data_IF_899077534493
#
_entry.id   IF_899077534493
#
_cell.length_a   1.000
_cell.length_b   1.000
_cell.length_c   1.000
_cell.angle_alpha   90.00
_cell.angle_beta   90.00
_cell.angle_gamma   90.00
#
_symmetry.space_group_name_H-M   'P 1'
#
loop_
_entity.id
_entity.type
_entity.pdbx_description
1 polymer ?
#
# COMPACT_ATOMS: atom_id res chain seq x y z
N UNK A 1 14.78 -10.14 -4.58
CA UNK A 1 13.14 -9.42 -4.47
C UNK A 1 11.93 -10.36 -3.73
N UNK A 2 11.96 -11.52 -4.32
CA UNK A 2 11.09 -12.30 -3.57
C UNK A 2 10.77 -12.61 -2.08
N UNK A 3 12.07 -12.28 -1.81
CA UNK A 3 12.44 -12.57 -0.19
C UNK A 3 11.42 -11.13 0.50
N UNK A 4 12.00 -10.07 -0.20
CA UNK A 4 11.32 -8.46 0.49
C UNK A 4 9.94 -8.60 0.70
N UNK A 5 9.69 -8.94 -0.46
CA UNK A 5 8.04 -9.28 -0.71
C UNK A 5 7.11 -10.10 0.08
N UNK A 6 7.45 -11.38 0.80
CA UNK A 6 7.14 -12.04 1.39
C UNK A 6 7.83 -11.60 2.83
N UNK A 7 8.19 -11.00 2.96
CA UNK A 7 8.69 -9.72 4.00
C UNK A 7 7.71 -8.78 4.65
N UNK A 8 6.69 -8.82 3.62
CA UNK A 8 5.87 -7.48 3.54
C UNK A 8 4.58 -7.98 3.96
N UNK A 9 4.40 -9.00 3.14
CA UNK A 9 2.73 -9.20 3.21
C UNK A 9 2.69 -10.76 2.48
N UNK A 10 2.49 -12.36 3.01
CA UNK A 10 1.48 -13.12 2.64
C UNK A 10 1.49 -13.26 0.84
N UNK A 11 0.39 -12.14 0.38
CA UNK A 11 -0.28 -12.14 -0.67
C UNK A 11 0.59 -11.73 -1.64
N UNK A 12 2.01 -11.18 -1.38
CA UNK A 12 2.73 -10.81 -2.60
C UNK A 12 3.95 -11.46 -3.12
N UNK A 13 3.19 -13.04 -2.69
CA UNK A 13 3.86 -14.30 -3.37
C UNK A 13 2.60 -14.82 -3.31
N UNK A 14 3.12 -16.33 -4.20
CA UNK A 14 1.80 -17.10 -4.97
C UNK A 14 2.01 -18.28 -4.00
N UNK A 15 0.52 -18.41 -2.79
CA UNK A 15 0.74 -19.37 -2.37
C UNK A 15 -0.60 -19.79 -1.46
N UNK A 16 -1.46 -18.91 -1.55
CA UNK A 16 -2.66 -19.49 -1.97
C UNK A 16 -3.67 -19.96 -2.77
N UNK A 17 -2.96 -19.93 -4.10
CA UNK A 17 -3.67 -19.91 -5.43
C UNK A 17 -3.10 -21.61 -5.83
N UNK A 18 -3.40 -22.79 -5.21
CA UNK A 18 -2.65 -23.68 -5.33
C UNK A 18 -3.15 -24.28 -7.43
N UNK A 19 -2.11 -25.18 -7.57
CA UNK A 19 -1.91 -25.36 -8.57
C UNK A 19 -3.46 -26.54 -9.20
N UNK A 20 -3.69 -26.82 -8.96
CA UNK A 20 -5.39 -27.22 -8.85
C UNK A 20 -6.70 -26.05 -9.00
N UNK A 21 -6.63 -24.85 -8.65
CA UNK A 21 -7.48 -23.70 -8.42
C UNK A 21 -6.63 -23.50 -9.76
N UNK A 22 -5.61 -23.00 -9.75
CA UNK A 22 -5.12 -22.49 -11.09
C UNK A 22 -5.19 -23.31 -12.61
N UNK A 23 -5.04 -24.47 -12.48
CA UNK A 23 -5.57 -25.30 -13.52
C UNK A 23 -7.09 -25.20 -13.48
N UNK A 24 -7.53 -24.90 -12.52
CA UNK A 24 -9.41 -24.65 -13.08
C UNK A 24 -10.23 -23.46 -13.48
N UNK A 25 -8.75 -22.24 -13.11
CA UNK A 25 -9.04 -20.86 -13.52
C UNK A 25 -8.74 -20.77 -14.85
N UNK A 26 -7.74 -21.23 -15.15
CA UNK A 26 -6.62 -21.37 -16.37
C UNK A 26 -7.93 -22.02 -17.82
N UNK A 27 -8.67 -22.92 -17.44
CA UNK A 27 -9.84 -23.62 -17.87
C UNK A 27 -10.90 -22.89 -18.12
N UNK A 28 -11.75 -21.95 -17.45
CA UNK A 28 -12.76 -20.66 -17.35
C UNK A 28 -12.21 -19.52 -18.12
N UNK A 29 -11.22 -18.98 -18.01
CA UNK A 29 -10.33 -17.98 -18.51
C UNK A 29 -9.60 -18.26 -19.86
N UNK A 30 -9.89 -19.40 -20.50
CA UNK A 30 -9.16 -19.88 -21.73
C UNK A 30 -7.49 -18.97 -21.78
N UNK A 31 -6.59 -19.10 -20.65
CA UNK A 31 -5.85 -18.64 -20.56
C UNK A 31 -4.65 -19.44 -20.19
N UNK A 32 -3.06 -19.33 -20.61
CA UNK A 32 -1.87 -19.93 -20.68
C UNK A 32 -1.94 -20.48 -18.53
N UNK A 33 -1.86 -21.46 -18.19
CA UNK A 33 -1.65 -21.69 -16.54
C UNK A 33 -0.26 -21.49 -16.17
N UNK A 34 0.34 -21.33 -17.06
CA UNK A 34 1.95 -20.88 -16.70
C UNK A 34 1.88 -19.52 -16.49
N UNK A 35 1.32 -19.00 -17.00
CA UNK A 35 1.30 -17.24 -16.92
C UNK A 35 0.46 -17.10 -15.53
N UNK A 36 -0.36 -18.07 -15.26
CA UNK A 36 -0.70 -17.95 -13.89
C UNK A 36 0.19 -18.04 -12.29
N UNK A 37 0.91 -19.04 -12.97
CA UNK A 37 1.46 -19.62 -11.64
C UNK A 37 2.64 -19.23 -11.53
N UNK A 38 3.40 -17.63 -12.22
CA UNK A 38 4.22 -16.56 -12.08
C UNK A 38 3.54 -15.81 -11.27
N UNK A 39 2.43 -15.66 -10.99
CA UNK A 39 1.77 -14.13 -10.46
C UNK A 39 1.57 -14.66 -8.92
N UNK A 40 1.63 -13.34 -8.06
CA UNK A 40 1.73 -13.22 -6.98
C UNK A 40 -0.38 -13.23 -6.18
N UNK A 41 -0.35 -13.87 -5.26
CA UNK A 41 -1.70 -14.35 -4.69
C UNK A 41 -3.03 -13.03 -4.88
N UNK A 42 -2.28 -11.98 -4.89
CA UNK A 42 -2.92 -10.52 -4.83
C UNK A 42 -3.41 -10.38 -6.41
N UNK A 43 -2.69 -10.67 -7.38
CA UNK A 43 -2.25 -10.59 -8.44
C UNK A 43 -3.79 -11.39 -9.21
N UNK A 44 -3.69 -12.31 -8.55
CA UNK A 44 -4.35 -13.87 -8.97
C UNK A 44 -5.81 -13.07 -8.60
N UNK A 45 -6.00 -12.75 -7.21
CA UNK A 45 -7.11 -11.92 -6.60
C UNK A 45 -7.47 -10.96 -7.60
N UNK A 46 -6.90 -9.93 -7.76
CA UNK A 46 -7.02 -9.19 -9.04
C UNK A 46 -7.92 -9.66 -10.00
N UNK A 47 -7.23 -10.28 -10.78
CA UNK A 47 -7.78 -10.96 -12.29
C UNK A 47 -9.52 -11.83 -11.98
N UNK A 48 -9.62 -12.59 -9.97
CA UNK A 48 -11.01 -13.28 -10.14
C UNK A 48 -11.83 -11.72 -9.85
N UNK A 49 -11.63 -10.46 -9.41
CA UNK A 49 -12.28 -9.36 -9.77
C UNK A 49 -12.62 -8.63 -10.34
N UNK A 50 -11.74 -9.39 -11.72
CA UNK A 50 -12.16 -8.20 -13.04
C UNK A 50 -13.16 -9.25 -14.00
N UNK A 51 -12.92 -10.59 -13.98
CA UNK A 51 -13.73 -11.72 -14.72
C UNK A 51 -14.49 -12.44 -13.95
N UNK A 52 -15.78 -11.91 -14.51
CA UNK A 52 -17.02 -12.69 -13.58
C UNK A 52 -16.80 -14.35 -13.96
N UNK A 53 -15.98 -15.16 -14.87
CA UNK A 53 -15.81 -16.51 -14.70
C UNK A 53 -15.47 -17.33 -13.74
N UNK A 54 -14.31 -16.20 -13.28
CA UNK A 54 -13.29 -17.01 -11.95
C UNK A 54 -13.43 -16.20 -10.75
N UNK A 55 -14.13 -15.22 -10.29
CA UNK A 55 -14.66 -14.55 -9.47
C UNK A 55 -15.02 -15.26 -7.59
N UNK A 56 -15.68 -16.97 -7.68
CA UNK A 56 -15.64 -17.27 -7.06
C UNK A 56 -14.68 -17.44 -6.55
N UNK A 57 -13.41 -18.40 -7.07
CA UNK A 57 -11.93 -17.76 -6.74
C UNK A 57 -11.37 -16.67 -6.06
N UNK A 58 -11.76 -15.62 -5.83
CA UNK A 58 -11.70 -14.75 -4.71
C UNK A 58 -11.21 -15.16 -3.50
N UNK A 59 -10.03 -14.16 -3.08
CA UNK A 59 -9.73 -14.55 -1.42
C UNK A 59 -10.55 -13.99 -0.70
N UNK A 60 -10.85 -13.97 0.41
CA UNK A 60 -11.78 -13.54 1.50
C UNK A 60 -10.57 -12.09 2.83
N UNK A 61 -11.39 -11.49 2.59
CA UNK A 61 -10.88 -9.75 3.36
C UNK A 61 -9.83 -10.69 4.30
N UNK A 62 -10.59 -11.36 5.31
CA UNK A 62 -9.19 -12.10 6.26
C UNK A 62 -7.51 -11.55 6.14
N UNK A 63 -7.39 -12.25 4.88
CA UNK A 63 -6.36 -12.61 4.49
C UNK A 63 -5.45 -11.88 4.23
N UNK A 64 -6.27 -10.39 3.76
CA UNK A 64 -5.69 -9.00 3.83
C UNK A 64 -5.21 -9.06 5.10
N UNK A 65 -5.80 -9.17 5.77
CA UNK A 65 -5.36 -8.31 7.16
C UNK A 65 -4.07 -8.92 7.82
N UNK A 66 -3.97 -10.45 7.54
CA UNK A 66 -3.39 -11.52 7.96
C UNK A 66 -1.72 -11.33 7.38
N UNK A 67 -1.42 -10.23 7.99
CA UNK A 67 0.50 -9.96 7.87
C UNK A 67 0.80 -9.70 9.25
N UNK A 68 2.10 -9.77 10.18
CA UNK A 68 2.66 -9.67 10.96
C UNK A 68 3.00 -7.95 11.57
N UNK A 69 3.26 -7.49 10.01
CA UNK A 69 3.43 -6.05 9.89
C UNK A 69 2.21 -5.39 9.96
N UNK A 70 1.27 -5.98 9.67
CA UNK A 70 -0.08 -5.11 9.57
C UNK A 70 -0.84 -5.17 11.17
N UNK A 71 -0.55 -6.34 11.70
CA UNK A 71 -0.85 -6.63 13.25
C UNK A 71 -0.02 -5.34 13.48
N UNK A 72 1.11 -5.07 14.21
CA UNK A 72 1.87 -3.75 14.30
C UNK A 72 1.27 -2.70 13.82
N UNK A 73 0.74 -2.21 12.92
CA UNK A 73 0.99 -1.30 12.00
C UNK A 73 -0.68 -0.49 12.56
N UNK A 74 -1.73 -1.96 13.18
CA UNK A 74 -2.97 -1.09 13.83
C UNK A 74 -2.50 -0.57 15.32
N UNK A 75 -1.66 -1.26 15.86
CA UNK A 75 -1.58 -0.93 17.16
C UNK A 75 -0.47 0.31 16.99
N UNK A 76 -0.11 0.73 16.13
CA UNK A 76 0.83 2.33 16.05
C UNK A 76 -0.13 2.90 15.55
N UNK A 77 -0.99 2.45 14.60
CA UNK A 77 -2.04 3.90 13.66
C UNK A 77 -3.24 4.34 14.84
N UNK A 78 -3.27 2.91 15.94
CA UNK A 78 -4.71 3.61 16.73
C UNK A 78 -4.23 4.21 18.12
N UNK A 79 -2.75 3.99 18.35
CA UNK A 79 -1.83 5.51 18.90
C UNK A 79 -1.99 7.08 18.79
N UNK A 80 -0.99 6.82 17.25
CA UNK A 80 -0.94 8.06 16.46
C UNK A 80 -2.66 8.69 16.54
N UNK A 81 -3.40 7.86 16.16
CA UNK A 81 -4.55 8.88 15.59
C UNK A 81 -5.26 9.10 17.10
N UNK A 82 -5.02 8.39 18.34
CA UNK A 82 -5.67 9.04 19.79
C UNK A 82 -4.66 10.24 20.04
N UNK A 83 -3.23 10.49 19.37
CA UNK A 83 -2.56 11.97 19.77
C UNK A 83 -3.06 12.81 18.56
N UNK A 84 -3.86 12.40 17.80
CA UNK A 84 -4.04 13.21 16.63
C UNK A 84 -2.83 13.97 15.54
N UNK A 85 -2.10 12.51 15.44
CA UNK A 85 -1.45 12.44 14.29
C UNK A 85 -1.68 12.13 13.33
N UNK A 86 -0.98 13.20 12.22
CA UNK A 86 -1.05 12.31 10.75
C UNK A 86 0.02 11.40 10.14
N UNK A 87 -0.36 10.59 9.82
CA UNK A 87 0.96 9.76 9.13
C UNK A 87 0.77 9.67 7.76
N UNK A 88 2.24 9.84 6.97
CA UNK A 88 2.43 9.15 5.44
C UNK A 88 3.36 7.98 5.64
N UNK A 89 2.81 7.17 5.29
CA UNK A 89 3.10 5.58 5.10
C UNK A 89 3.79 5.43 3.63
N UNK A 90 5.42 4.98 3.92
CA UNK A 90 5.77 4.85 2.74
C UNK A 90 6.13 3.14 2.10
N UNK A 91 5.62 3.14 0.73
CA UNK A 91 6.08 1.47 0.48
C UNK A 91 6.83 1.97 -0.78
N UNK A 92 8.18 0.69 -1.18
CA UNK A 92 8.51 0.45 -2.33
C UNK A 92 7.65 0.07 -3.32
N UNK A 93 6.55 -0.59 -3.16
CA UNK A 93 6.10 -1.93 -3.59
C UNK A 93 4.38 -1.07 -3.50
N UNK A 94 4.24 -0.64 -5.08
CA UNK A 94 3.13 -0.29 -5.27
C UNK A 94 1.68 -1.08 -5.02
N UNK A 95 1.99 -2.53 -5.19
CA UNK A 95 1.09 -3.60 -4.75
C UNK A 95 0.52 -3.89 -3.67
N UNK A 96 1.82 -3.62 -2.81
CA UNK A 96 2.09 -3.04 -0.86
C UNK A 96 1.12 -1.85 -0.33
N UNK A 97 1.11 -0.87 -1.59
CA UNK A 97 -0.42 -0.11 -1.25
C UNK A 97 -1.40 -0.41 -1.42
N UNK A 98 -1.37 -1.15 -2.39
CA UNK A 98 -3.27 -1.56 -2.64
C UNK A 98 -3.32 -2.65 -1.58
N UNK A 99 -2.51 -3.17 -1.59
CA UNK A 99 -3.13 -4.35 0.43
C UNK A 99 -3.45 -3.35 1.50
N UNK A 100 -2.73 -2.40 1.25
CA UNK A 100 -3.15 -1.26 2.73
C UNK A 100 -3.89 -0.70 2.53
N UNK A 101 -4.63 -0.10 0.82
CA UNK A 101 -5.68 0.29 0.77
C UNK A 101 -7.00 -0.58 1.54
N UNK A 102 -7.08 -1.90 1.30
CA UNK A 102 -7.90 -2.77 1.71
C UNK A 102 -7.66 -2.28 3.59
N UNK A 103 -6.39 -2.99 3.86
CA UNK A 103 -6.66 -2.47 5.19
C UNK A 103 -7.15 -1.56 5.86
N UNK A 104 -6.80 -0.33 5.36
CA UNK A 104 -7.14 1.23 5.76
C UNK A 104 -8.49 1.01 5.75
N UNK A 105 -9.63 0.60 4.97
CA UNK A 105 -10.54 0.41 4.71
C UNK A 105 -11.33 -0.51 5.72
N UNK A 106 -10.86 -1.52 6.38
CA UNK A 106 -11.00 -2.14 7.05
C UNK A 106 -10.97 -1.67 8.49
N UNK A 107 -9.70 -1.15 8.80
CA UNK A 107 -9.80 -0.14 10.30
C UNK A 107 -10.71 1.36 10.09
N UNK A 108 -11.31 1.57 9.18
CA UNK A 108 -12.31 2.88 8.70
C UNK A 108 -11.25 4.05 8.74
N UNK A 109 -9.95 4.20 8.70
CA UNK A 109 -9.13 5.21 8.76
C UNK A 109 -9.09 5.52 7.34
N UNK A 110 -9.64 6.98 7.37
CA UNK A 110 -9.61 8.29 5.83
C UNK A 110 -7.97 7.86 5.38
N UNK A 111 -7.71 7.67 4.49
CA UNK A 111 -6.60 7.64 3.86
C UNK A 111 -6.47 8.50 2.11
N UNK A 112 -5.43 9.25 1.64
CA UNK A 112 -5.25 9.44 0.31
C UNK A 112 -3.75 8.67 -0.35
N UNK A 113 -3.97 8.39 -1.66
CA UNK A 113 -2.53 7.57 -2.01
C UNK A 113 -2.40 8.59 -2.96
N UNK A 114 -0.62 8.24 -2.99
CA UNK A 114 -0.23 8.96 -4.02
C UNK A 114 1.33 8.22 -4.66
N UNK A 115 1.50 7.85 -6.12
CA UNK A 115 2.12 7.12 -6.79
C UNK A 115 2.46 7.62 -8.22
N UNK A 116 3.56 6.77 -8.22
CA UNK A 116 3.79 7.30 -9.85
C UNK A 116 3.31 6.91 -10.65
N UNK A 117 1.62 6.54 -10.62
CA UNK A 117 0.91 6.01 -11.86
C UNK A 117 0.13 7.59 -11.81
N UNK A 118 0.14 8.79 -10.98
CA UNK A 118 -0.64 9.55 -11.07
C UNK A 118 0.10 10.33 -12.33
N UNK A 119 -1.15 11.19 -12.86
CA UNK A 119 -0.94 12.58 -13.97
C UNK A 119 -0.05 13.82 -12.55
N UNK A 120 1.01 14.15 -12.97
CA UNK A 120 1.17 15.57 -12.33
C UNK A 120 0.32 16.55 -11.68
N UNK A 121 -0.73 16.68 -12.50
CA UNK A 121 -2.05 17.55 -11.98
C UNK A 121 -2.75 17.15 -11.07
N UNK A 122 -3.01 15.80 -11.15
CA UNK A 122 -3.96 15.15 -9.76
C UNK A 122 -2.83 15.07 -8.90
N UNK A 123 -1.69 14.79 -8.43
CA UNK A 123 -0.79 15.08 -7.51
C UNK A 123 -0.81 16.21 -6.64
N UNK A 124 -1.27 17.73 -7.48
CA UNK A 124 -0.65 18.74 -6.79
C UNK A 124 -2.71 19.04 -6.14
N UNK A 125 -3.28 18.56 -6.52
CA UNK A 125 -4.80 18.92 -6.00
C UNK A 125 -4.81 17.59 -4.85
N UNK A 126 -4.17 15.95 -5.09
CA UNK A 126 -4.22 15.68 -3.40
C UNK A 126 -3.34 16.23 -2.78
N UNK A 127 -2.01 16.50 -2.87
CA UNK A 127 -1.41 17.31 -1.67
C UNK A 127 -1.90 18.65 -1.24
N UNK A 128 -2.91 19.22 -2.14
CA UNK A 128 -3.71 20.62 -1.67
C UNK A 128 -4.85 20.05 -0.64
N UNK A 129 -5.46 18.93 -1.17
CA UNK A 129 -6.86 18.27 -0.17
C UNK A 129 -5.61 17.84 0.86
N UNK A 130 -4.65 17.07 1.04
CA UNK A 130 -3.52 16.46 2.27
C UNK A 130 -3.82 17.73 3.39
N UNK A 131 -3.32 18.78 2.26
CA UNK A 131 -2.88 20.07 3.77
C UNK A 131 -4.22 20.53 3.83
N UNK A 132 -4.83 20.55 3.40
CA UNK A 132 -6.49 21.01 3.86
C UNK A 132 -7.69 20.60 4.34
N UNK A 133 -7.70 19.25 3.94
CA UNK A 133 -8.15 18.10 4.73
C UNK A 133 -7.96 17.33 6.08
N UNK A 134 -7.98 18.18 7.59
CA UNK A 134 -7.70 17.91 8.56
C UNK A 134 -8.16 15.54 8.76
N UNK A 135 -9.46 15.70 8.02
CA UNK A 135 -9.87 14.38 8.93
C UNK A 135 -8.86 13.00 7.84
N UNK A 136 -8.67 13.53 7.03
CA UNK A 136 -7.44 12.15 6.26
C UNK A 136 -6.23 12.23 7.34
N UNK A 137 -6.14 11.13 7.67
CA UNK A 137 -5.48 10.21 8.45
C UNK A 137 -3.89 9.71 8.37
N UNK A 138 -4.07 9.33 6.97
CA UNK A 138 -2.90 8.53 6.12
C UNK A 138 -2.64 8.68 4.76
N UNK A 139 -1.68 9.19 4.43
CA UNK A 139 -1.15 9.32 2.94
C UNK A 139 -0.29 7.78 2.70
N UNK A 140 -0.97 7.34 2.54
CA UNK A 140 0.52 6.21 1.62
C UNK A 140 0.60 6.96 0.10
N UNK A 141 2.38 6.90 0.46
CA UNK A 141 2.94 7.22 -0.64
C UNK A 141 4.14 5.95 -1.35
N UNK A 142 4.20 5.88 -2.26
CA UNK A 142 5.20 5.22 -2.81
C UNK A 142 6.50 5.86 -2.68
N UNK A 143 7.99 5.29 -2.28
CA UNK A 143 9.28 5.38 -1.76
C UNK A 143 9.64 7.20 -2.75
N UNK A 144 9.13 6.45 -4.39
CA UNK A 144 10.15 7.41 -5.71
C UNK A 144 8.67 8.00 -6.36
N UNK A 145 7.77 7.99 -5.08
CA UNK A 145 7.17 9.42 -5.39
C UNK A 145 7.20 10.51 -4.42
N UNK A 146 7.73 10.05 -3.25
CA UNK A 146 8.52 11.08 -2.36
C UNK A 146 9.78 11.21 -2.51
N UNK A 147 10.23 11.12 -3.33
CA UNK A 147 11.57 11.83 -4.28
C UNK A 147 11.15 12.89 -4.93
N UNK A 148 9.97 12.91 -5.44
CA UNK A 148 9.28 14.31 -5.93
C UNK A 148 9.59 15.45 -4.90
N UNK A 149 9.34 16.54 -5.94
CA UNK A 149 9.15 17.79 -4.87
C UNK A 149 7.87 18.35 -4.52
N UNK A 150 7.46 17.89 -2.88
CA UNK A 150 6.22 17.73 -2.65
C UNK A 150 6.35 18.62 -1.48
N UNK A 151 5.02 19.07 -1.05
CA UNK A 151 5.43 19.69 0.49
C UNK A 151 3.92 19.13 1.50
N UNK A 152 4.11 18.04 2.06
CA UNK A 152 3.41 17.07 3.12
C UNK A 152 3.30 18.25 4.30
N UNK A 153 3.22 19.52 4.84
CA UNK A 153 3.35 20.51 5.74
C UNK A 153 2.66 19.66 7.22
N UNK A 154 1.12 19.05 6.50
CA UNK A 154 0.38 18.68 7.86
C UNK A 154 0.48 17.32 8.35
N UNK A 155 1.25 16.56 7.57
CA UNK A 155 2.13 15.22 8.16
C UNK A 155 2.83 15.10 9.29
N UNK A 156 2.87 14.34 10.52
CA UNK A 156 3.83 15.01 11.38
C UNK A 156 4.26 13.70 11.84
N UNK A 157 4.21 12.43 11.22
CA UNK A 157 4.59 11.04 11.79
C UNK A 157 5.01 10.22 10.26
N UNK A 158 6.33 10.17 10.01
CA UNK A 158 6.85 8.85 8.88
C UNK A 158 6.84 7.48 9.31
N UNK A 159 6.03 6.54 8.28
CA UNK A 159 5.96 5.26 8.66
C UNK A 159 6.55 4.64 7.10
N UNK A 160 8.15 4.40 7.77
CA UNK A 160 8.35 3.42 6.38
C UNK A 160 8.02 1.91 6.40
N UNK A 161 6.92 1.57 5.80
CA UNK A 161 6.37 0.15 5.72
C UNK A 161 7.75 -0.96 5.14
N UNK A 162 8.43 -0.76 4.17
CA UNK A 162 9.46 -0.94 3.95
C UNK A 162 11.05 -0.52 2.77
N UNK A 163 12.18 -0.62 3.73
CA UNK A 163 13.38 -0.19 3.49
C UNK A 163 14.16 0.33 2.09
N UNK A 164 14.32 1.33 1.57
CA UNK A 164 15.12 1.15 0.24
C UNK A 164 16.13 0.55 0.32
N UNK A 165 16.68 0.00 -0.86
CA UNK A 165 18.59 -0.44 -0.84
C UNK A 165 19.45 0.57 -0.54
N UNK A 166 18.96 1.59 -0.77
CA UNK A 166 19.34 3.02 -1.19
C UNK A 166 18.87 4.29 0.11
N UNK A 167 19.72 4.11 1.34
CA UNK A 167 19.04 5.14 2.19
C UNK A 167 18.56 6.36 2.01
N UNK A 168 19.60 6.69 0.85
CA UNK A 168 19.42 8.40 0.55
C UNK A 168 17.69 8.34 -0.33
N UNK A 169 17.20 7.49 -0.21
CA UNK A 169 15.86 7.40 -0.76
C UNK A 169 14.85 7.51 -0.02
N UNK A 170 14.90 7.08 0.98
CA UNK A 170 14.52 6.92 2.39
C UNK A 170 14.54 8.04 3.14
N UNK A 171 15.80 8.71 3.28
CA UNK A 171 15.86 10.01 4.03
C UNK A 171 15.36 11.06 3.38
N UNK A 172 15.35 11.30 1.89
CA UNK A 172 14.97 12.00 0.69
C UNK A 172 13.00 12.07 1.32
N UNK A 173 12.41 11.06 1.08
CA UNK A 173 11.51 10.59 1.68
C UNK A 173 10.72 10.80 3.61
N UNK A 174 11.72 10.59 4.26
CA UNK A 174 11.59 11.67 5.68
C UNK A 174 11.76 12.82 5.48
N UNK A 175 12.74 13.89 4.89
CA UNK A 175 12.56 15.31 4.49
C UNK A 175 11.36 15.94 3.71
N UNK A 176 10.93 15.41 3.33
CA UNK A 176 9.22 16.23 2.73
C UNK A 176 8.24 15.84 3.76
N UNK A 177 8.44 15.75 5.00
CA UNK A 177 7.88 15.31 6.02
C UNK A 177 8.50 16.72 7.05
N UNK A 178 9.95 16.55 7.18
CA UNK A 178 10.35 17.08 8.41
C UNK A 178 11.08 18.30 7.25
N UNK A 179 10.13 19.87 7.03
CA UNK A 179 10.40 20.30 6.45
C UNK A 179 10.20 21.91 7.61
N UNK A 180 10.86 23.35 7.18
CA UNK A 180 10.61 24.22 7.35
C UNK A 180 9.20 24.83 7.49
N UNK A 181 7.76 24.55 8.75
CA UNK A 181 6.86 24.94 8.81
C UNK A 181 6.21 24.06 9.48
N UNK A 182 6.58 22.85 9.93
CA UNK A 182 5.88 21.74 10.77
C UNK A 182 6.25 22.62 12.19
N UNK A 183 4.57 22.11 13.14
CA UNK A 183 4.73 23.21 13.99
C UNK A 183 4.80 22.19 15.53
N UNK A 184 4.88 20.97 15.08
CA UNK A 184 5.20 19.60 15.88
C UNK A 184 6.08 18.97 16.20
N UNK A 185 6.65 18.60 16.91
CA UNK A 185 8.16 17.93 17.05
C UNK A 185 7.73 16.22 15.84
N UNK A 186 8.35 16.01 15.14
CA UNK A 186 8.33 14.42 14.37
C UNK A 186 9.42 13.62 15.19
#
# INVERSE_FOLDING_TARGET
MQLRKMANHPLLHGQHYTTTKLAAMSRLMLKIKEDMEVMTDFELHRLCLQYPSVQDYQLNTDMFLDSGKLSLLTQLLTSLKKQGDRVVLFSQFTMMLDILEVFLKHVKHRYIRLDGSMPMFDRIMLIDQCNTELDIFVFLMSTKAGCLDINLTSANVVILHDIDCNPYNDRQAEDRCHCVGQIRSI
#
